data_IF_764772502043
#
_entry.id   IF_764772502043
#
_cell.length_a   1.000
_cell.length_b   1.000
_cell.length_c   1.000
_cell.angle_alpha   90.00
_cell.angle_beta   90.00
_cell.angle_gamma   90.00
#
_symmetry.space_group_name_H-M   'P 1'
#
loop_
_entity.id
_entity.type
_entity.pdbx_description
1 polymer ?
#
# COMPACT_ATOMS: atom_id res chain seq x y z
N UNK A 1 32.64 23.47 13.03
CA UNK A 1 31.90 24.22 12.20
C UNK A 1 31.78 23.69 10.85
N UNK A 2 32.79 23.37 9.88
CA UNK A 2 32.98 22.79 8.35
C UNK A 2 32.92 21.70 8.24
N UNK A 3 33.02 20.72 9.68
CA UNK A 3 32.52 19.14 9.19
C UNK A 3 31.11 18.94 9.63
N UNK A 4 30.75 19.68 10.42
CA UNK A 4 29.21 19.58 11.12
C UNK A 4 27.95 20.29 9.42
N UNK A 5 28.69 21.27 9.08
CA UNK A 5 27.84 21.47 7.24
C UNK A 5 28.50 20.58 6.34
N UNK A 6 29.54 20.17 6.15
CA UNK A 6 29.76 19.01 5.03
C UNK A 6 28.57 17.71 5.77
N UNK A 7 28.51 17.13 7.12
CA UNK A 7 27.84 16.28 7.66
C UNK A 7 26.51 16.51 7.18
N UNK A 8 25.88 17.68 7.08
CA UNK A 8 24.55 18.13 7.16
C UNK A 8 24.13 18.36 6.09
N UNK A 9 25.06 18.31 5.01
CA UNK A 9 24.97 18.38 3.14
C UNK A 9 24.97 17.31 3.25
N UNK A 10 25.65 16.32 3.46
CA UNK A 10 25.74 14.96 3.09
C UNK A 10 24.43 13.97 3.66
N UNK A 11 23.79 14.43 4.68
CA UNK A 11 22.43 14.17 5.26
C UNK A 11 21.43 14.24 4.82
N UNK A 12 21.40 15.59 3.45
CA UNK A 12 20.47 15.81 3.07
C UNK A 12 20.40 15.44 1.50
N UNK A 13 21.26 14.74 1.39
CA UNK A 13 21.44 14.36 0.04
C UNK A 13 20.95 12.79 -0.06
N UNK A 14 21.26 11.96 1.02
CA UNK A 14 20.73 10.59 1.01
C UNK A 14 19.42 10.50 1.44
N UNK A 15 18.47 12.17 1.64
CA UNK A 15 17.33 11.96 1.90
C UNK A 15 16.28 11.78 0.83
N UNK A 16 17.19 12.22 -0.45
CA UNK A 16 16.04 12.42 -1.92
C UNK A 16 16.05 11.21 -2.36
N UNK A 17 16.79 9.95 -2.23
CA UNK A 17 16.96 8.60 -2.68
C UNK A 17 15.86 7.93 -1.94
N UNK A 18 15.81 8.12 -0.85
CA UNK A 18 14.19 7.45 -0.24
C UNK A 18 13.34 7.04 -0.26
N UNK A 19 12.80 6.19 -1.57
CA UNK A 19 11.59 6.02 -1.79
C UNK A 19 10.65 5.45 -0.93
N UNK A 20 10.00 5.89 0.10
CA UNK A 20 9.41 5.24 1.33
C UNK A 20 7.79 5.10 0.99
N UNK A 21 7.68 5.34 -0.42
CA UNK A 21 6.16 5.20 -0.94
C UNK A 21 6.24 4.08 -1.88
N UNK A 22 5.14 3.07 -1.68
CA UNK A 22 5.19 2.21 -2.76
C UNK A 22 4.57 2.80 -3.92
N UNK A 23 4.36 2.15 -5.44
CA UNK A 23 4.01 2.65 -6.10
C UNK A 23 3.03 2.35 -6.00
N UNK A 24 1.55 3.06 -6.54
CA UNK A 24 0.24 2.73 -6.19
C UNK A 24 0.13 2.08 -7.86
N UNK A 25 -0.17 0.64 -7.58
CA UNK A 25 -0.41 -0.36 -8.70
C UNK A 25 -1.85 -0.62 -8.56
N UNK A 26 -1.73 -0.91 -9.81
CA UNK A 26 -3.66 -1.55 -9.48
C UNK A 26 -3.79 -2.67 -8.08
N UNK A 27 -4.51 -2.89 -7.91
CA UNK A 27 -5.45 -4.01 -7.08
C UNK A 27 -5.51 -5.35 -7.91
N UNK A 28 -4.73 -6.33 -6.97
CA UNK A 28 -5.26 -7.76 -7.55
C UNK A 28 -6.55 -7.75 -7.17
N UNK A 29 -7.14 -8.72 -8.06
CA UNK A 29 -8.46 -9.59 -7.58
C UNK A 29 -8.27 -10.08 -6.83
N UNK A 30 -9.03 -9.74 -5.54
CA UNK A 30 -9.29 -11.17 -4.57
C UNK A 30 -10.26 -11.94 -4.72
N UNK A 31 -10.16 -13.11 -4.26
CA UNK A 31 -11.03 -14.29 -4.30
C UNK A 31 -10.94 -14.57 -2.64
N UNK A 32 -12.50 -14.39 -2.38
CA UNK A 32 -12.90 -15.03 -1.08
C UNK A 32 -14.35 -16.12 -0.78
N UNK A 33 -14.54 -16.59 0.08
CA UNK A 33 -16.02 -16.70 0.20
C UNK A 33 -16.33 -16.25 1.34
N UNK A 34 -17.55 -15.45 0.87
CA UNK A 34 -18.73 -14.98 1.57
C UNK A 34 -18.90 -15.97 3.18
N UNK A 35 -20.06 -15.32 3.73
CA UNK A 35 -20.31 -15.72 4.98
C UNK A 35 -21.03 -17.18 4.62
N UNK A 36 -21.81 -17.42 3.33
CA UNK A 36 -22.71 -18.41 3.03
C UNK A 36 -21.68 -19.34 2.20
N UNK A 37 -20.71 -19.37 1.91
CA UNK A 37 -19.37 -19.75 1.26
C UNK A 37 -19.81 -19.82 -0.32
N UNK A 38 -19.94 -18.86 -0.63
CA UNK A 38 -19.92 -18.24 -2.01
C UNK A 38 -18.77 -17.69 -2.54
N UNK A 39 -18.25 -17.92 -3.96
CA UNK A 39 -17.17 -17.31 -4.28
C UNK A 39 -17.50 -15.83 -4.69
N UNK A 40 -16.69 -14.86 -4.55
CA UNK A 40 -17.01 -13.60 -4.20
C UNK A 40 -15.48 -12.81 -5.16
N UNK A 41 -15.71 -12.41 -6.07
CA UNK A 41 -14.36 -11.48 -6.81
C UNK A 41 -14.35 -10.07 -6.30
N UNK A 42 -13.41 -9.33 -6.19
CA UNK A 42 -13.72 -8.14 -5.65
C UNK A 42 -13.90 -7.12 -6.90
N UNK A 43 -13.64 -7.53 -7.75
CA UNK A 43 -13.42 -6.56 -9.30
C UNK A 43 -15.04 -6.82 -9.60
N UNK A 44 -15.57 -7.66 -9.19
CA UNK A 44 -17.53 -8.03 -9.72
C UNK A 44 -18.19 -7.10 -8.56
N UNK A 45 -17.56 -7.02 -7.28
CA UNK A 45 -17.95 -5.56 -6.23
C UNK A 45 -17.85 -4.26 -7.04
N UNK A 46 -16.51 -3.67 -7.39
CA UNK A 46 -16.10 -2.58 -7.98
C UNK A 46 -16.77 -2.30 -9.42
N UNK A 47 -17.32 -3.00 -10.34
CA UNK A 47 -17.82 -3.09 -11.42
C UNK A 47 -18.98 -3.03 -11.30
N UNK A 48 -19.72 -3.29 -10.60
CA UNK A 48 -20.78 -3.30 -9.74
C UNK A 48 -21.27 -1.25 -9.63
N UNK A 49 -20.21 -0.79 -9.23
CA UNK A 49 -20.24 0.23 -9.01
C UNK A 49 -20.11 0.88 -7.11
N UNK A 50 -19.64 -0.35 -6.44
CA UNK A 50 -19.88 -0.34 -5.07
C UNK A 50 -18.61 0.57 -4.59
N UNK A 51 -18.75 1.05 -3.31
CA UNK A 51 -17.62 1.45 -2.65
C UNK A 51 -17.15 0.17 -1.71
N UNK A 52 -15.70 -0.41 -1.79
CA UNK A 52 -15.48 -1.43 -1.21
C UNK A 52 -14.72 -1.13 -0.43
N UNK A 53 -14.42 -1.48 1.32
CA UNK A 53 -13.50 -1.12 1.72
C UNK A 53 -13.13 -2.86 2.48
N UNK A 54 -11.63 -3.25 1.80
CA UNK A 54 -11.10 -3.72 2.76
C UNK A 54 -10.13 -4.02 4.01
N UNK A 55 -10.63 -4.83 4.71
CA UNK A 55 -10.07 -5.11 6.51
C UNK A 55 -9.21 -6.25 6.22
N UNK A 56 -7.92 -6.05 6.22
CA UNK A 56 -7.33 -7.22 6.60
C UNK A 56 -6.63 -7.15 8.29
N UNK A 57 -7.48 -8.46 9.01
CA UNK A 57 -7.15 -8.78 10.29
C UNK A 57 -6.65 -9.97 10.47
N UNK A 58 -5.79 -10.44 11.52
CA UNK A 58 -5.64 -11.68 11.97
C UNK A 58 -5.47 -11.59 13.93
N UNK A 59 -6.00 -13.09 14.22
CA UNK A 59 -5.68 -12.59 15.91
C UNK A 59 -4.20 -13.74 16.19
N UNK A 60 -3.73 -14.09 15.11
CA UNK A 60 -2.17 -15.16 15.79
C UNK A 60 -1.08 -13.82 15.91
#
# INVERSE_FOLDING_TARGET
MKTILLSLFLAITLSFTAKSQVTLTTAEDFTVNDVYGNEVHLFELLDAGKYVVLEFWATW
#
